data_IF_462960033491
#
_entry.id   IF_462960033491
#
_cell.length_a   1.000
_cell.length_b   1.000
_cell.length_c   1.000
_cell.angle_alpha   90.00
_cell.angle_beta   90.00
_cell.angle_gamma   90.00
#
_symmetry.space_group_name_H-M   'P 1'
#
loop_
_entity.id
_entity.type
_entity.pdbx_description
1 polymer ?
#
# COMPACT_ATOMS: atom_id res chain seq x y z
N UNK A 1 -5.57 -5.67 -0.30
CA UNK A 1 -6.41 -4.30 -1.41
C UNK A 1 -5.67 -3.39 -1.93
N UNK A 2 -5.64 -2.99 -3.44
CA UNK A 2 -4.98 -1.91 -3.89
C UNK A 2 -5.75 -0.82 -3.32
N UNK A 3 -5.21 0.20 -3.26
CA UNK A 3 -6.22 1.65 -3.23
C UNK A 3 -6.09 2.42 -3.80
N UNK A 4 -6.69 2.96 -4.74
CA UNK A 4 -6.42 4.02 -5.49
C UNK A 4 -6.91 5.13 -4.48
N UNK A 5 -5.71 6.03 -4.40
CA UNK A 5 -5.66 7.82 -3.61
C UNK A 5 -5.54 8.66 -4.95
N UNK A 6 -6.59 9.38 -4.83
CA UNK A 6 -6.98 10.67 -5.74
C UNK A 6 -7.49 11.97 -4.86
N UNK A 7 -6.77 13.09 -5.07
CA UNK A 7 -7.04 14.53 -4.29
C UNK A 7 -8.68 15.22 -4.91
N UNK A 8 -9.10 15.28 -4.37
CA UNK A 8 -10.36 15.96 -4.67
C UNK A 8 -9.93 17.49 -5.10
N UNK A 9 -9.71 17.77 -5.96
CA UNK A 9 -9.06 18.61 -7.09
C UNK A 9 -10.11 19.19 -8.20
N UNK A 10 -10.07 20.51 -8.40
CA UNK A 10 -10.54 20.75 -9.77
C UNK A 10 -9.73 20.53 -10.84
N UNK A 11 -7.99 20.43 -10.53
CA UNK A 11 -7.23 19.92 -11.32
C UNK A 11 -7.19 18.52 -11.75
N UNK A 12 -7.68 17.51 -10.84
CA UNK A 12 -8.22 16.36 -10.69
C UNK A 12 -9.41 16.28 -11.91
N UNK A 13 -9.86 17.03 -12.02
CA UNK A 13 -11.39 16.91 -12.25
C UNK A 13 -12.70 16.60 -11.75
N UNK A 14 -12.72 17.07 -10.53
CA UNK A 14 -13.42 16.24 -9.06
C UNK A 14 -13.71 17.69 -8.29
N UNK A 15 -13.19 18.89 -8.31
CA UNK A 15 -13.62 19.40 -7.23
C UNK A 15 -14.63 20.33 -7.12
N UNK A 16 -15.34 19.62 -6.24
CA UNK A 16 -16.95 19.68 -5.67
C UNK A 16 -17.28 18.41 -5.05
N UNK A 17 -18.14 18.99 -3.85
CA UNK A 17 -18.75 17.98 -3.10
C UNK A 17 -18.81 16.57 -3.50
N UNK A 18 -17.79 15.40 -3.33
CA UNK A 18 -18.58 14.37 -3.79
C UNK A 18 -19.42 13.02 -2.58
N UNK A 19 -20.54 12.63 -3.35
CA UNK A 19 -21.46 12.93 -2.64
C UNK A 19 -21.13 11.05 -2.66
N UNK A 20 -21.78 10.62 -1.15
CA UNK A 20 -21.26 8.95 -0.49
C UNK A 20 -22.10 7.98 -1.49
N UNK A 21 -21.27 7.12 -1.76
CA UNK A 21 -22.13 6.17 -3.14
C UNK A 21 -21.09 4.80 -3.80
N UNK A 22 -21.44 4.41 -4.04
CA UNK A 22 -21.29 3.20 -5.14
C UNK A 22 -20.07 3.56 -6.43
N UNK A 23 -18.72 3.74 -6.41
CA UNK A 23 -18.09 3.87 -7.41
C UNK A 23 -17.92 2.89 -8.01
N UNK A 24 -17.04 2.78 -9.57
CA UNK A 24 -17.08 1.55 -10.35
C UNK A 24 -15.82 2.34 -11.24
N UNK A 25 -14.88 1.29 -11.48
CA UNK A 25 -12.93 1.47 -11.39
C UNK A 25 -13.30 0.90 -13.42
N UNK A 26 -12.59 1.84 -13.97
CA UNK A 26 -12.69 1.22 -15.01
C UNK A 26 -11.14 1.49 -15.49
N UNK A 27 -10.27 0.94 -16.47
CA UNK A 27 -9.07 0.95 -17.14
C UNK A 27 -9.28 0.72 -18.28
N UNK A 28 -8.98 2.03 -18.98
CA UNK A 28 -8.92 2.29 -21.16
C UNK A 28 -7.95 0.93 -21.18
N UNK A 29 -8.12 0.15 -22.31
CA UNK A 29 -7.63 -0.54 -22.70
C UNK A 29 -7.68 -0.39 -24.69
N UNK A 30 -7.01 0.56 -24.80
CA UNK A 30 -6.93 1.13 -26.19
C UNK A 30 -8.34 1.68 -26.20
N UNK A 31 -9.15 1.49 -27.19
CA UNK A 31 -10.54 2.09 -27.54
C UNK A 31 -12.03 1.10 -26.35
N UNK A 32 -11.21 0.23 -25.49
CA UNK A 32 -12.03 -0.22 -24.88
C UNK A 32 -12.13 0.20 -23.11
N UNK A 33 -12.96 -0.29 -22.61
CA UNK A 33 -12.90 0.02 -21.18
C UNK A 33 -13.26 -1.62 -20.35
N UNK A 34 -11.91 -1.79 -19.35
CA UNK A 34 -12.05 -2.59 -18.65
C UNK A 34 -13.14 -2.27 -17.20
N UNK A 35 -13.55 -3.20 -16.57
CA UNK A 35 -13.97 -2.79 -15.29
C UNK A 35 -13.30 -3.51 -14.47
N UNK A 36 -12.31 -3.28 -13.58
CA UNK A 36 -11.35 -3.32 -12.81
C UNK A 36 -12.04 -3.23 -11.12
N UNK A 37 -12.81 -3.07 -10.44
CA UNK A 37 -12.97 -3.25 -9.12
C UNK A 37 -14.37 -2.08 -8.66
N UNK A 38 -14.96 -2.33 -7.65
CA UNK A 38 -16.47 -1.77 -7.30
C UNK A 38 -16.19 -1.06 -5.80
N UNK A 39 -15.88 -0.11 -5.02
CA UNK A 39 -15.82 0.25 -3.88
C UNK A 39 -16.88 1.16 -3.53
N UNK A 40 -17.95 1.04 -2.43
CA UNK A 40 -18.67 2.34 -1.16
C UNK A 40 -17.58 3.19 -0.77
N UNK A 41 -17.89 4.22 -1.56
CA UNK A 41 -17.29 5.59 -0.96
C UNK A 41 -17.90 6.21 0.25
N UNK A 42 -17.60 7.15 0.91
CA UNK A 42 -18.59 7.85 2.09
C UNK A 42 -18.83 9.58 1.15
N UNK A 43 -19.30 10.35 1.78
CA UNK A 43 -19.33 11.78 1.22
C UNK A 43 -17.32 12.13 1.52
N UNK A 44 -17.35 12.64 0.17
CA UNK A 44 -15.89 13.36 0.34
C UNK A 44 -15.75 15.17 0.51
N UNK A 45 -15.62 16.00 1.45
CA UNK A 45 -15.74 17.01 0.76
C UNK A 45 -14.80 18.05 -0.39
N UNK A 46 -14.87 18.73 -0.99
CA UNK A 46 -13.83 19.32 -1.92
C UNK A 46 -12.28 19.53 -1.11
N UNK A 47 -11.42 19.15 -1.79
CA UNK A 47 -9.83 19.17 -1.30
C UNK A 47 -9.29 17.98 0.01
N UNK A 48 -10.41 17.54 0.13
CA UNK A 48 -10.02 16.08 0.73
C UNK A 48 -9.57 15.20 -0.48
N UNK A 49 -8.73 13.67 0.31
CA UNK A 49 -8.68 12.83 -0.59
C UNK A 49 -9.57 11.59 -0.61
N UNK A 50 -10.13 11.05 -1.74
CA UNK A 50 -10.98 9.77 -2.27
C UNK A 50 -9.92 8.83 -1.87
N UNK A 51 -10.49 8.09 -1.30
CA UNK A 51 -9.62 6.57 -1.35
C UNK A 51 -10.47 5.94 -1.86
N UNK A 52 -10.66 5.17 -2.87
CA UNK A 52 -11.30 4.15 -3.31
C UNK A 52 -10.45 2.67 -3.40
N UNK A 53 -11.05 1.59 -2.36
CA UNK A 53 -10.43 0.26 -2.75
C UNK A 53 -11.29 -0.40 -4.35
N UNK A 54 -10.19 -0.23 -5.28
CA UNK A 54 -9.82 -1.25 -6.41
C UNK A 54 -9.44 -2.31 -6.71
N UNK A 55 -10.25 -3.46 -5.94
CA UNK A 55 -10.24 -4.72 -5.47
C UNK A 55 -8.75 -5.49 -5.34
N UNK A 56 -8.69 -5.85 -6.22
CA UNK A 56 -6.93 -6.32 -6.17
C UNK A 56 -6.40 -5.82 -7.52
N UNK A 57 -5.46 -4.83 -7.56
CA UNK A 57 -4.87 -4.83 -9.00
C UNK A 57 -3.82 -5.74 -9.16
N UNK A 58 -4.39 -6.23 -10.33
CA UNK A 58 -3.65 -7.56 -11.23
C UNK A 58 -2.37 -6.79 -11.99
N UNK A 59 -1.76 -5.93 -12.00
CA UNK A 59 -0.92 -5.22 -12.80
C UNK A 59 -0.15 -5.17 -11.73
N UNK A 60 0.20 -5.34 -10.27
CA UNK A 60 1.14 -5.26 -9.35
C UNK A 60 1.08 -6.59 -8.14
N UNK A 61 2.50 -7.22 -8.35
CA UNK A 61 1.46 -8.58 -7.30
C UNK A 61 2.56 -8.21 -6.29
N UNK A 62 2.57 -8.70 -4.75
CA UNK A 62 3.46 -8.47 -4.03
C UNK A 62 3.31 -9.53 -3.02
N UNK A 63 4.60 -10.17 -2.66
CA UNK A 63 4.73 -11.37 -1.56
C UNK A 63 5.51 -10.96 -0.76
N UNK A 64 5.30 -11.61 0.31
CA UNK A 64 5.53 -11.44 1.56
C UNK A 64 6.43 -12.61 2.58
N UNK A 65 7.36 -12.72 2.67
CA UNK A 65 8.68 -14.20 2.95
C UNK A 65 8.92 -13.37 4.52
N UNK A 66 8.94 -14.60 5.63
CA UNK A 66 9.86 -14.21 6.74
C UNK A 66 10.96 -14.93 6.40
N UNK A 67 11.84 -14.10 6.50
CA UNK A 67 13.59 -14.90 6.12
C UNK A 67 13.91 -15.24 7.37
N UNK A 68 13.67 -14.41 8.86
CA UNK A 68 14.42 -15.02 10.01
C UNK A 68 13.12 -14.77 10.77
N UNK A 69 13.39 -15.77 12.11
CA UNK A 69 12.71 -15.24 13.61
C UNK A 69 13.56 -15.58 14.02
N UNK A 70 13.43 -14.28 15.23
CA UNK A 70 14.65 -14.67 16.54
C UNK A 70 13.51 -14.35 17.66
N UNK A 71 13.98 -14.91 18.81
CA UNK A 71 13.25 -14.75 20.14
C UNK A 71 14.66 -14.06 21.14
N UNK A 72 14.65 -12.69 21.38
CA UNK A 72 15.74 -11.99 21.99
C UNK A 72 15.42 -12.51 23.32
N UNK A 73 14.20 -12.65 23.91
CA UNK A 73 13.87 -12.82 25.02
C UNK A 73 12.40 -13.55 24.97
N UNK A 74 11.78 -13.86 26.62
CA UNK A 74 10.30 -14.04 26.41
C UNK A 74 9.56 -13.66 26.22
N UNK A 75 9.15 -12.57 26.23
CA UNK A 75 8.78 -11.30 25.34
C UNK A 75 8.79 -10.33 24.20
N UNK A 76 10.21 -10.56 23.48
CA UNK A 76 10.25 -10.29 21.92
C UNK A 76 10.60 -11.45 21.40
N UNK A 77 10.08 -10.62 19.95
CA UNK A 77 10.64 -11.09 18.78
C UNK A 77 10.93 -10.60 17.80
N UNK A 78 11.88 -10.83 17.29
CA UNK A 78 12.31 -10.09 16.20
C UNK A 78 12.35 -10.51 14.79
N UNK A 79 11.69 -10.08 13.53
CA UNK A 79 11.70 -10.63 12.29
C UNK A 79 12.41 -10.01 11.64
N UNK A 80 13.39 -10.50 10.32
CA UNK A 80 13.56 -10.37 9.01
C UNK A 80 12.46 -10.80 8.36
N UNK A 81 11.99 -9.47 7.44
CA UNK A 81 10.68 -10.12 6.59
C UNK A 81 11.02 -9.37 5.17
N UNK A 82 11.17 -10.41 4.20
CA UNK A 82 11.09 -9.60 2.57
C UNK A 82 10.09 -9.59 1.71
N UNK A 83 10.12 -8.38 0.90
CA UNK A 83 8.78 -8.65 0.25
C UNK A 83 9.19 -8.04 -1.60
N UNK A 84 8.87 -9.10 -2.17
CA UNK A 84 9.31 -9.22 -3.95
C UNK A 84 8.09 -8.61 -4.18
N UNK A 85 8.15 -7.62 -4.76
CA UNK A 85 6.68 -6.97 -5.53
C UNK A 85 6.96 -6.89 -7.31
N UNK A 86 6.53 -7.26 -7.90
CA UNK A 86 6.15 -7.42 -9.20
C UNK A 86 5.48 -6.69 -9.85
N UNK A 87 5.80 -5.54 -11.05
CA UNK A 87 5.18 -4.76 -12.11
C UNK A 87 4.82 -5.24 -13.13
N UNK A 88 3.61 -5.56 -13.76
CA UNK A 88 3.19 -5.98 -15.11
C UNK A 88 2.54 -4.71 -15.73
N UNK A 89 3.06 -3.76 -14.79
CA UNK A 89 2.67 -2.65 -15.39
C UNK A 89 3.59 -1.84 -16.82
N UNK A 90 2.77 -1.00 -17.96
CA UNK A 90 4.14 -0.55 -18.88
C UNK A 90 4.43 1.25 -18.09
N UNK A 91 4.21 1.33 -17.06
CA UNK A 91 4.60 2.70 -16.39
C UNK A 91 5.24 2.91 -15.05
N UNK A 92 6.02 2.97 -14.92
CA UNK A 92 6.89 3.42 -13.25
C UNK A 92 5.46 3.76 -12.39
N UNK A 93 5.31 2.92 -11.26
CA UNK A 93 4.36 3.51 -9.99
C UNK A 93 5.72 3.68 -8.72
N UNK A 94 4.67 4.12 -7.88
CA UNK A 94 5.38 4.28 -6.51
C UNK A 94 4.09 3.29 -5.84
N UNK A 95 4.42 2.17 -5.24
CA UNK A 95 3.87 1.62 -4.58
C UNK A 95 4.19 1.70 -3.10
N UNK A 96 3.11 1.83 -1.96
CA UNK A 96 2.45 2.13 -0.71
C UNK A 96 2.41 0.82 0.08
N UNK A 97 3.41 0.12 0.17
CA UNK A 97 3.68 -1.27 2.01
C UNK A 97 3.91 -0.76 2.92
N UNK A 98 2.35 -1.49 3.34
CA UNK A 98 2.33 -1.09 4.99
C UNK A 98 2.76 -2.20 5.44
N UNK A 99 3.49 -2.63 6.03
CA UNK A 99 3.60 -3.71 7.22
C UNK A 99 2.76 -3.60 8.83
N UNK A 100 1.93 -4.40 8.77
CA UNK A 100 1.04 -4.66 9.43
C UNK A 100 1.30 -5.16 10.90
N UNK A 101 1.36 -4.70 12.13
CA UNK A 101 2.27 -4.57 13.44
C UNK A 101 0.29 -4.68 14.89
N UNK A 102 0.86 -5.42 15.70
CA UNK A 102 0.31 -5.19 16.58
C UNK A 102 0.44 -3.92 17.71
N UNK A 103 -1.10 -3.48 17.44
CA UNK A 103 -0.88 -1.84 18.19
C UNK A 103 -0.50 -1.89 19.82
N UNK A 104 -0.92 -3.14 20.03
CA UNK A 104 -0.23 -3.19 21.59
C UNK A 104 0.87 -3.24 22.31
N UNK A 105 1.81 -3.92 21.03
CA UNK A 105 3.23 -4.25 21.37
C UNK A 105 4.16 -3.08 21.24
N UNK A 106 5.15 -3.43 21.64
CA UNK A 106 6.22 -2.01 21.24
C UNK A 106 6.91 -2.95 20.20
N UNK A 107 6.78 -2.04 19.28
CA UNK A 107 6.93 -2.00 17.50
C UNK A 107 8.52 -1.16 17.74
N UNK A 108 9.69 -1.66 16.80
CA UNK A 108 10.54 -0.75 16.17
C UNK A 108 11.41 -1.19 15.57
N UNK A 109 11.30 -0.56 14.41
CA UNK A 109 11.90 -1.04 13.10
C UNK A 109 13.41 -0.52 13.58
N UNK A 110 14.47 -1.97 12.80
CA UNK A 110 15.83 -1.89 13.32
C UNK A 110 16.49 -2.29 11.96
N UNK A 111 15.96 -2.42 11.02
CA UNK A 111 16.54 -2.14 9.40
C UNK A 111 16.04 -2.12 8.44
N UNK A 112 16.12 -1.14 7.00
CA UNK A 112 15.43 -1.50 6.16
C UNK A 112 15.89 -1.15 4.72
N UNK A 113 15.59 -1.58 3.91
CA UNK A 113 16.51 -1.89 2.52
C UNK A 113 16.07 -0.46 1.81
N UNK A 114 15.09 0.42 2.12
CA UNK A 114 14.89 1.71 1.82
C UNK A 114 14.12 2.58 3.09
N UNK A 115 14.29 4.04 3.15
CA UNK A 115 13.90 4.55 4.15
C UNK A 115 12.22 4.50 4.29
N UNK A 116 11.89 4.32 5.39
CA UNK A 116 10.36 4.57 5.86
C UNK A 116 9.51 5.55 5.73
N UNK A 117 8.63 5.75 5.15
CA UNK A 117 8.36 6.79 4.68
C UNK A 117 7.20 7.52 5.90
N UNK A 118 6.34 6.33 6.59
CA UNK A 118 5.26 6.61 8.03
C UNK A 118 5.80 5.35 9.20
N UNK A 119 5.94 6.05 10.20
CA UNK A 119 5.84 4.67 11.38
C UNK A 119 4.79 5.20 12.52
N UNK A 120 3.83 3.99 12.82
CA UNK A 120 2.91 4.61 13.65
C UNK A 120 3.22 3.12 14.92
N UNK A 121 2.48 3.13 15.91
CA UNK A 121 2.26 1.82 16.61
C UNK A 121 1.86 0.32 16.52
N UNK A 122 0.83 0.88 15.47
CA UNK A 122 0.30 -0.23 14.62
C UNK A 122 0.89 -1.11 12.92
N UNK A 123 2.02 -0.11 12.48
CA UNK A 123 2.50 -0.40 11.22
C UNK A 123 3.40 0.66 10.96
N UNK A 124 4.39 0.08 9.67
CA UNK A 124 5.38 0.55 8.77
C UNK A 124 5.05 0.68 7.53
N UNK A 125 4.98 1.97 7.03
CA UNK A 125 4.66 2.64 5.89
C UNK A 125 6.16 2.84 4.97
N UNK A 126 6.05 2.27 3.52
CA UNK A 126 7.40 2.66 2.73
C UNK A 126 6.43 2.75 1.52
N UNK A 127 7.88 3.54 0.93
CA UNK A 127 6.84 4.24 -0.75
C UNK A 127 7.93 3.53 -1.72
N UNK A 128 7.86 2.42 -2.05
CA UNK A 128 8.67 1.60 -2.88
C UNK A 128 8.90 1.79 -4.18
N UNK A 129 9.80 2.18 -4.97
CA UNK A 129 9.59 3.02 -6.56
C UNK A 129 9.84 1.57 -7.41
N UNK A 130 8.39 1.44 -8.30
CA UNK A 130 8.64 -0.39 -8.88
C UNK A 130 8.45 0.24 -10.15
N UNK A 131 9.34 0.22 -10.98
CA UNK A 131 9.70 0.37 -12.33
C UNK A 131 8.40 -0.29 -13.33
N UNK A 132 8.06 0.15 -14.64
CA UNK A 132 7.21 -1.12 -15.60
C UNK A 132 8.12 -2.01 -15.55
N UNK A 133 7.68 -3.30 -15.59
CA UNK A 133 7.87 -4.73 -16.17
C UNK A 133 8.65 -5.03 -15.23
N UNK A 134 9.16 -4.22 -13.98
CA UNK A 134 10.30 -4.92 -12.89
C UNK A 134 9.63 -5.66 -11.91
N UNK A 135 10.81 -6.17 -11.30
CA UNK A 135 10.54 -6.57 -10.09
C UNK A 135 11.54 -5.58 -8.86
N UNK A 136 11.26 -5.48 -7.92
CA UNK A 136 11.49 -4.58 -6.43
C UNK A 136 11.66 -5.48 -4.90
N UNK A 137 12.39 -5.95 -4.57
CA UNK A 137 12.91 -6.29 -3.07
C UNK A 137 13.13 -5.72 -2.07
N UNK A 138 12.43 -5.38 -1.36
CA UNK A 138 12.18 -4.73 -0.14
C UNK A 138 12.89 -5.41 1.19
N UNK A 139 14.11 -5.24 1.87
CA UNK A 139 14.00 -6.14 3.17
C UNK A 139 13.58 -5.30 4.29
N UNK A 140 12.81 -6.05 5.63
CA UNK A 140 13.06 -4.96 6.55
C UNK A 140 13.16 -5.89 7.99
N UNK A 141 13.67 -5.58 8.90
CA UNK A 141 14.15 -6.02 10.31
C UNK A 141 13.28 -5.35 11.27
N UNK A 142 12.74 -5.80 12.47
CA UNK A 142 11.79 -5.34 13.17
C UNK A 142 11.75 -6.19 14.40
N UNK A 143 11.80 -5.69 15.98
CA UNK A 143 11.50 -6.16 16.94
C UNK A 143 9.79 -5.64 17.64
N UNK A 144 9.39 -6.42 18.20
CA UNK A 144 8.31 -6.40 18.86
C UNK A 144 8.14 -7.02 20.37
N UNK A 145 8.24 -6.22 20.90
CA UNK A 145 7.82 -6.48 22.62
C UNK A 145 6.24 -6.59 23.05
N UNK A 146 6.18 -7.40 23.92
CA UNK A 146 4.67 -7.90 24.68
C UNK A 146 4.78 -7.96 26.17
#
# INVERSE_FOLDING_TARGET
>A
NVVLSLKNSKQNHLGFPLPGGKIRLYKADGKDMEFIGEDAVKHTPEKEDLNIKAGRAFDVVSERRVLKTERPSKRSRRQTVEYTLRSHKKTDVEVELIEHLNAYQQNKLLSSTIQVSKKQADRFTFKVPLKAGSEYTLTIEYVTNW
#
